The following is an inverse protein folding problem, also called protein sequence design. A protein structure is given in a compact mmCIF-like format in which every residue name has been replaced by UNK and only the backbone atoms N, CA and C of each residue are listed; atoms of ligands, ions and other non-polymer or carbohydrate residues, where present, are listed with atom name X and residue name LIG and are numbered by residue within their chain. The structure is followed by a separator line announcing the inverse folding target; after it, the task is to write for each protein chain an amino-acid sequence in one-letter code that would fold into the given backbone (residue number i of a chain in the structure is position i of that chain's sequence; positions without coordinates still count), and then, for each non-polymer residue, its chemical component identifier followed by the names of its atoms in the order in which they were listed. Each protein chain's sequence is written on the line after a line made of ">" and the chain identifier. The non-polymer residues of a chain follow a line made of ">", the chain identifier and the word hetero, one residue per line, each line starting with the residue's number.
data_IF_477628569928
#
_entry.id   IF_477628569928
#
_cell.length_a   1.000
_cell.length_b   1.000
_cell.length_c   1.000
_cell.angle_alpha   90.00
_cell.angle_beta   90.00
_cell.angle_gamma   90.00
#
_symmetry.space_group_name_H-M   'P 1'
#
loop_
_entity.id
_entity.type
_entity.pdbx_description
1 polymer ?
#
# COMPACT_ATOMS: atom_id res chain seq x y z
N UNK A 1 7.20 -1.99 4.76
CA UNK A 1 6.85 -2.09 6.19
C UNK A 1 6.17 -1.02 6.65
N UNK A 2 6.42 0.27 6.01
CA UNK A 2 6.21 2.18 6.80
C UNK A 2 4.19 1.77 6.40
N UNK A 3 4.04 1.54 4.86
CA UNK A 3 2.70 1.65 4.31
C UNK A 3 1.96 0.40 4.99
N UNK A 4 2.45 -0.41 5.39
CA UNK A 4 1.83 -1.77 5.68
C UNK A 4 1.35 -1.65 7.18
N UNK A 5 2.29 -0.94 8.07
CA UNK A 5 2.20 -0.43 9.31
C UNK A 5 0.78 0.34 9.23
N UNK A 6 1.46 1.62 8.37
CA UNK A 6 0.18 2.67 8.52
C UNK A 6 -1.30 2.19 8.23
N UNK A 7 -1.63 1.39 7.35
CA UNK A 7 -2.66 0.79 6.80
C UNK A 7 -3.47 -0.07 7.87
N UNK A 8 -2.74 -0.75 8.62
CA UNK A 8 -3.11 -1.51 9.85
C UNK A 8 -3.26 -1.32 10.54
N UNK A 9 -2.60 0.37 11.34
CA UNK A 9 -3.20 0.85 12.41
C UNK A 9 -4.25 2.06 12.04
N UNK A 10 -4.57 2.34 10.98
CA UNK A 10 -5.67 2.74 10.19
C UNK A 10 -6.54 2.41 10.17
N UNK A 11 -6.75 0.99 9.88
CA UNK A 11 -8.35 -0.10 9.91
C UNK A 11 -8.26 -0.27 11.74
N UNK A 12 -7.59 -0.57 12.22
CA UNK A 12 -7.84 -0.64 13.80
C UNK A 12 -8.35 1.01 14.43
N UNK A 13 -7.86 1.97 13.97
CA UNK A 13 -8.13 3.02 14.73
C UNK A 13 -10.02 3.54 13.83
N UNK A 14 -9.85 2.89 12.80
CA UNK A 14 -11.12 3.30 12.29
C UNK A 14 -12.49 2.26 12.71
N UNK A 15 -11.89 0.47 12.98
CA UNK A 15 -13.03 -0.11 14.30
C UNK A 15 -12.82 0.37 15.58
N UNK A 16 -12.38 1.01 16.54
CA UNK A 16 -12.15 2.32 17.41
C UNK A 16 -13.35 3.12 17.32
N UNK A 17 -12.79 4.52 16.26
CA UNK A 17 -14.15 4.84 15.25
C UNK A 17 -15.39 4.68 15.40
N UNK A 18 -15.48 3.61 14.36
CA UNK A 18 -17.07 3.02 14.68
C UNK A 18 -17.61 2.77 15.91
N UNK A 19 -17.33 2.90 17.55
CA UNK A 19 -17.98 2.23 18.54
C UNK A 19 -18.21 3.82 18.82
N UNK A 20 -19.42 3.89 18.65
CA UNK A 20 -19.74 5.70 18.92
C UNK A 20 -19.60 6.51 20.38
N UNK A 21 -18.70 7.11 20.44
CA UNK A 21 -18.48 8.07 21.57
C UNK A 21 -17.61 7.72 22.49
N UNK A 22 -17.13 6.61 22.66
CA UNK A 22 -16.41 6.12 23.18
C UNK A 22 -15.10 6.32 23.51
N UNK A 23 -14.22 6.73 22.43
CA UNK A 23 -13.02 7.74 22.64
C UNK A 23 -12.94 8.77 21.53
N UNK A 24 -12.60 9.94 22.07
CA UNK A 24 -12.19 10.82 21.08
C UNK A 24 -11.34 11.36 20.31
N UNK A 25 -11.47 11.86 19.00
CA UNK A 25 -10.61 12.30 17.99
C UNK A 25 -8.62 12.19 18.23
N UNK A 26 -8.59 12.70 19.54
CA UNK A 26 -7.21 12.66 20.13
C UNK A 26 -6.56 11.73 20.69
N UNK A 27 -7.94 10.59 21.46
CA UNK A 27 -7.25 9.10 22.12
C UNK A 27 -6.98 8.51 20.79
N UNK A 28 -7.68 8.63 19.71
CA UNK A 28 -7.64 7.81 18.22
C UNK A 28 -6.13 8.11 17.86
N UNK A 29 -6.13 9.52 17.69
CA UNK A 29 -4.30 9.80 17.03
C UNK A 29 -3.20 9.59 17.87
N UNK A 30 -3.53 9.33 19.17
CA UNK A 30 -2.58 8.91 20.24
C UNK A 30 -2.38 7.96 20.24
N UNK A 31 -3.52 6.96 19.81
CA UNK A 31 -3.76 5.59 20.09
C UNK A 31 -2.77 4.89 18.71
N UNK A 32 -3.21 5.37 17.30
CA UNK A 32 -2.66 5.14 16.30
C UNK A 32 -1.45 5.26 16.27
N UNK A 33 -0.42 6.94 16.91
CA UNK A 33 0.78 7.03 16.77
C UNK A 33 1.93 5.84 17.82
N UNK A 34 1.03 5.44 18.66
CA UNK A 34 2.05 4.34 20.17
C UNK A 34 1.72 3.43 19.10
N UNK A 35 0.57 2.66 18.54
CA UNK A 35 0.00 1.69 17.93
C UNK A 35 1.41 1.20 16.95
N UNK A 36 1.55 2.40 15.54
CA UNK A 36 2.84 2.75 14.72
C UNK A 36 4.03 1.99 15.44
N UNK A 37 4.39 2.90 16.45
CA UNK A 37 5.56 3.11 17.08
C UNK A 37 6.43 1.40 17.33
N UNK A 38 5.09 0.83 18.51
CA UNK A 38 5.26 -0.36 18.53
C UNK A 38 5.50 -1.52 17.83
N UNK A 39 4.43 -1.56 16.47
CA UNK A 39 4.73 -2.57 15.56
C UNK A 39 6.39 -1.97 14.83
N UNK A 40 5.96 -1.11 14.81
CA UNK A 40 8.17 -0.33 14.00
C UNK A 40 9.25 -1.21 15.06
N UNK A 41 8.82 -1.09 16.05
CA UNK A 41 9.93 -2.20 16.76
C UNK A 41 9.56 -2.97 16.89
N UNK A 42 8.36 -3.89 17.08
CA UNK A 42 8.22 -4.59 17.32
C UNK A 42 8.96 -6.08 15.83
N UNK A 43 8.56 -5.19 14.88
CA UNK A 43 8.62 -6.16 13.31
C UNK A 43 10.46 -5.66 12.80
N UNK A 44 10.96 -5.16 13.63
CA UNK A 44 12.36 -4.86 12.61
C UNK A 44 13.36 -6.07 12.48
N UNK A 45 13.39 -7.21 13.13
CA UNK A 45 14.20 -8.13 12.70
C UNK A 45 13.52 -9.63 11.96
N UNK A 46 12.16 -9.04 11.99
CA UNK A 46 11.13 -9.72 12.16
C UNK A 46 10.29 -9.71 10.64
N UNK A 47 11.00 -9.20 9.75
CA UNK A 47 10.73 -8.37 8.80
C UNK A 47 11.65 -8.77 7.20
N UNK A 48 10.86 -9.60 6.54
CA UNK A 48 11.66 -10.63 5.34
C UNK A 48 11.33 -9.90 3.93
N UNK A 49 11.07 -9.00 2.95
CA UNK A 49 10.38 -8.29 2.35
C UNK A 49 10.44 -9.76 0.68
N UNK A 50 11.51 -10.71 0.95
CA UNK A 50 12.01 -11.25 -0.04
C UNK A 50 11.17 -12.68 0.02
N UNK A 51 10.96 -12.53 1.25
CA UNK A 51 10.14 -14.08 2.16
C UNK A 51 8.96 -13.54 3.02
N UNK A 52 7.72 -12.94 2.49
CA UNK A 52 6.84 -12.10 3.03
C UNK A 52 5.93 -13.32 4.52
N UNK A 53 5.55 -14.26 3.43
CA UNK A 53 5.65 -15.05 4.67
C UNK A 53 6.32 -15.72 6.47
N UNK A 54 7.60 -15.38 5.88
CA UNK A 54 8.51 -15.58 7.00
C UNK A 54 8.38 -14.81 8.34
N UNK A 55 8.10 -15.16 9.12
CA UNK A 55 7.71 -14.50 10.30
C UNK A 55 6.39 -14.07 10.20
N UNK A 56 5.35 -14.56 9.40
CA UNK A 56 4.00 -13.83 9.75
C UNK A 56 3.34 -14.25 10.76
N UNK A 57 3.42 -15.01 10.99
CA UNK A 57 2.69 -15.63 12.55
C UNK A 57 3.23 -15.02 13.91
N UNK A 58 4.33 -14.32 13.71
CA UNK A 58 4.78 -13.63 14.98
C UNK A 58 4.36 -12.12 14.74
N UNK A 59 4.05 -11.26 13.51
CA UNK A 59 3.47 -9.95 13.23
C UNK A 59 2.25 -10.15 13.14
N UNK A 60 1.73 -11.46 13.30
CA UNK A 60 0.05 -11.17 13.25
C UNK A 60 -0.65 -10.64 14.44
N UNK A 61 -1.74 -10.29 14.28
CA UNK A 61 -2.25 -9.19 15.53
C UNK A 61 -3.35 -10.40 15.63
N UNK A 62 -3.50 -10.59 16.79
CA UNK A 62 -4.57 -11.39 16.98
C UNK A 62 -5.58 -11.19 18.52
N UNK A 63 -6.41 -11.04 18.09
CA UNK A 63 -7.63 -10.89 18.99
C UNK A 63 -8.90 -12.09 19.17
N UNK A 64 -8.69 -12.72 20.43
CA UNK A 64 -9.44 -13.97 20.06
C UNK A 64 -9.66 -14.73 21.90
N UNK A 65 -10.99 -14.05 22.97
CA UNK A 65 -11.06 -14.11 24.09
C UNK A 65 -9.86 -13.47 25.04
N UNK A 66 -8.76 -13.25 24.26
CA UNK A 66 -7.76 -12.31 25.02
C UNK A 66 -7.60 -11.03 23.37
N UNK A 67 -6.94 -10.01 24.53
CA UNK A 67 -6.43 -8.82 23.80
C UNK A 67 -4.76 -9.49 23.35
N UNK A 68 -4.31 -8.39 22.11
CA UNK A 68 -3.43 -8.74 21.55
C UNK A 68 -2.08 -8.03 22.51
N UNK A 69 -1.31 -8.76 22.45
CA UNK A 69 -0.45 -7.54 23.30
C UNK A 69 0.36 -6.71 22.95
N UNK A 70 0.21 -6.30 21.41
CA UNK A 70 0.96 -5.60 20.80
C UNK A 70 -0.25 -3.99 21.16
N UNK A 71 -1.54 -4.26 20.83
CA UNK A 71 -2.66 -3.57 20.99
C UNK A 71 -3.38 -2.69 22.53
N UNK A 72 -2.51 -4.21 23.57
CA UNK A 72 -2.74 -3.95 24.85
C UNK A 72 -1.32 -2.35 25.28
N UNK A 73 -0.57 -3.20 24.77
CA UNK A 73 0.88 -2.17 25.03
C UNK A 73 0.71 -0.69 24.33
N UNK A 74 -0.06 -0.44 22.99
CA UNK A 74 0.07 0.66 22.57
C UNK A 74 -1.42 1.67 22.92
N UNK A 75 -2.08 0.43 23.72
CA UNK A 75 -3.35 1.33 24.64
C UNK A 75 -2.47 1.59 26.34
N UNK A 76 -1.93 1.32 26.33
CA UNK A 76 -1.49 1.69 27.93
C UNK A 76 -0.27 2.79 27.82
N UNK A 77 0.57 3.06 27.24
CA UNK A 77 1.23 4.00 26.53
C UNK A 77 0.12 5.42 26.52
N UNK A 78 -0.63 4.70 26.23
CA UNK A 78 -1.82 6.44 25.90
C UNK A 78 -2.81 6.37 27.16
N UNK A 79 -2.83 5.36 28.27
CA UNK A 79 -3.68 5.46 28.85
C UNK A 79 -5.33 4.76 28.88
N UNK A 80 -4.82 3.81 27.43
CA UNK A 80 -6.33 3.48 27.43
C UNK A 80 -6.36 2.31 28.03
N UNK A 81 -7.05 1.32 28.79
CA UNK A 81 -7.31 0.25 30.02
C UNK A 81 -7.73 -1.15 28.73
N UNK A 82 -6.62 -2.04 28.75
CA UNK A 82 -7.17 -2.89 28.01
C UNK A 82 -8.56 -3.68 27.77
N UNK A 83 -8.92 -3.80 29.49
CA UNK A 83 -10.63 -3.88 29.34
C UNK A 83 -11.26 -3.20 28.70
N UNK A 84 -11.00 -2.00 28.25
CA UNK A 84 -12.01 -1.15 27.56
C UNK A 84 -11.70 -1.25 25.99
N UNK A 85 -10.15 -1.21 25.56
CA UNK A 85 -10.06 -1.58 24.04
C UNK A 85 -10.65 -3.13 23.96
N UNK A 86 -10.80 -4.27 24.74
CA UNK A 86 -11.24 -5.64 24.53
C UNK A 86 -12.85 -5.26 24.07
N UNK A 87 -13.17 -4.70 24.89
CA UNK A 87 -14.56 -4.30 24.51
C UNK A 87 -15.08 -3.36 23.25
N UNK A 88 -14.34 -2.41 22.97
CA UNK A 88 -14.35 -1.65 21.33
C UNK A 88 -14.29 -2.43 20.37
N UNK A 89 -13.06 -3.27 20.30
CA UNK A 89 -12.82 -4.30 19.07
C UNK A 89 -13.38 -5.93 18.87
N UNK A 90 -14.01 -6.28 18.17
CA UNK A 90 -13.95 -7.44 17.56
C UNK A 90 -13.97 -8.17 18.54
N UNK A 91 -14.59 -9.48 18.77
CA UNK A 91 -14.33 -10.31 19.28
C UNK A 91 -13.03 -11.28 19.20
N UNK A 92 -13.44 -11.08 17.85
CA UNK A 92 -12.75 -11.93 17.22
C UNK A 92 -12.06 -11.51 15.40
N UNK A 93 -10.90 -11.06 16.01
CA UNK A 93 -9.72 -10.45 14.89
C UNK A 93 -8.60 -10.98 14.61
N UNK A 94 -8.47 -11.31 13.44
CA UNK A 94 -6.93 -11.89 12.80
C UNK A 94 -6.81 -11.15 11.70
N UNK A 95 -5.83 -10.63 12.18
CA UNK A 95 -4.69 -9.60 10.93
C UNK A 95 -3.29 -9.87 10.68
N UNK A 96 -3.31 -9.81 9.37
CA UNK A 96 -1.74 -10.20 8.71
C UNK A 96 -1.08 -8.75 8.27
N UNK A 97 0.16 -8.81 9.00
CA UNK A 97 1.05 -7.15 8.45
C UNK A 97 2.47 -8.05 7.49
N UNK A 98 2.32 -8.09 6.39
CA UNK A 98 3.18 -8.98 6.20
C UNK A 98 4.03 -7.77 4.60
N UNK A 99 4.88 -7.94 4.22
CA UNK A 99 5.78 -7.42 3.12
C UNK A 99 4.75 -7.53 2.04
N UNK A 100 4.52 -6.68 1.53
CA UNK A 100 3.30 -6.04 -0.07
C UNK A 100 2.11 -6.28 1.05
N UNK A 101 2.03 -6.58 1.84
CA UNK A 101 0.21 -7.09 2.01
C UNK A 101 -0.18 -7.11 3.30
N UNK A 102 -1.27 -6.27 3.72
CA UNK A 102 -2.14 -6.09 5.01
C UNK A 102 -3.83 -7.52 4.34
N UNK A 103 -3.65 -8.24 5.49
CA UNK A 103 -4.97 -9.15 4.95
C UNK A 103 -5.53 -9.14 6.59
N UNK A 104 -6.69 -9.06 6.67
CA UNK A 104 -7.84 -9.42 8.16
C UNK A 104 -8.66 -10.45 8.43
N UNK A 105 -9.28 -11.17 8.97
CA UNK A 105 -10.84 -11.74 9.15
C UNK A 105 -11.24 -11.39 9.89
N UNK A 106 -12.30 -11.43 10.46
CA UNK A 106 -13.57 -11.00 11.47
C UNK A 106 -13.84 -11.88 11.32
N UNK A 107 -14.23 -12.90 12.95
CA UNK A 107 -15.09 -14.19 13.41
C UNK A 107 -14.45 -15.46 12.61
N UNK A 108 -14.26 -16.39 13.38
CA UNK A 108 -13.45 -17.51 13.22
C UNK A 108 -13.92 -18.24 11.98
N UNK A 109 -14.94 -17.95 11.59
CA UNK A 109 -15.41 -18.53 9.98
C UNK A 109 -15.65 -17.02 9.23
N UNK A 110 -15.19 -16.08 9.35
CA UNK A 110 -14.92 -14.87 8.74
C UNK A 110 -13.79 -15.44 7.13
N UNK A 111 -14.23 -14.50 5.97
CA UNK A 111 -13.78 -14.48 4.90
C UNK A 111 -12.51 -13.67 5.14
N UNK A 112 -11.32 -13.67 4.53
CA UNK A 112 -10.18 -13.04 4.74
C UNK A 112 -9.99 -11.96 4.07
N UNK A 113 -10.21 -10.58 4.03
CA UNK A 113 -10.09 -9.19 3.14
C UNK A 113 -8.73 -8.71 2.88
N UNK A 114 -8.39 -8.28 1.89
CA UNK A 114 -7.23 -7.83 1.88
C UNK A 114 -7.32 -6.43 2.12
N UNK A 115 -6.80 -5.54 2.89
CA UNK A 115 -6.56 -3.84 3.15
C UNK A 115 -5.64 -3.55 1.92
N UNK A 116 -4.66 -3.84 2.08
CA UNK A 116 -3.32 -3.37 1.57
C UNK A 116 -2.72 -3.96 0.65
N UNK A 117 -2.54 -4.38 -0.65
CA UNK A 117 -1.45 -4.70 -1.57
C UNK A 117 -0.67 -3.57 -2.26
N UNK A 118 0.33 -4.26 -2.22
CA UNK A 118 1.62 -2.98 -3.04
C UNK A 118 1.47 -3.97 -4.26
N UNK A 119 1.05 -2.97 -5.59
CA UNK A 119 0.69 -3.15 -6.86
C UNK A 119 2.32 -4.11 -7.17
N UNK A 120 2.55 -5.26 -7.88
CA UNK A 120 3.73 -5.64 -8.81
C UNK A 120 4.14 -4.63 -9.60
N UNK A 121 5.50 -3.77 -9.02
CA UNK A 121 5.91 -3.32 -10.59
C UNK A 121 6.46 -3.80 -11.47
N UNK A 122 5.51 -3.91 -12.61
CA UNK A 122 5.43 -4.49 -14.10
C UNK A 122 7.30 -4.80 -14.40
N UNK A 123 7.77 -5.55 -14.07
CA UNK A 123 9.13 -5.31 -14.55
C UNK A 123 9.20 -4.99 -16.22
N UNK A 124 9.94 -4.77 -16.58
CA UNK A 124 10.00 -3.57 -18.22
C UNK A 124 10.07 -4.69 -18.86
N UNK A 125 10.81 -5.68 -18.49
CA UNK A 125 11.34 -7.47 -19.06
C UNK A 125 10.13 -7.62 -19.66
N UNK A 126 8.43 -7.72 -19.26
CA UNK A 126 7.00 -8.44 -19.53
C UNK A 126 6.84 -7.92 -21.00
N UNK A 127 7.38 -6.43 -21.06
CA UNK A 127 6.74 -5.56 -22.21
C UNK A 127 8.22 -5.94 -23.04
N UNK A 128 9.10 -6.04 -22.99
CA UNK A 128 10.03 -6.58 -24.00
C UNK A 128 9.91 -8.33 -24.82
N UNK A 129 9.03 -8.82 -24.12
CA UNK A 129 8.90 -10.54 -24.51
C UNK A 129 7.61 -10.74 -25.03
N UNK A 130 6.63 -9.39 -24.90
CA UNK A 130 5.51 -9.23 -25.65
C UNK A 130 5.41 -8.82 -27.46
N UNK A 131 6.73 -7.75 -27.28
CA UNK A 131 6.94 -7.48 -28.72
C UNK A 131 7.93 -8.34 -29.30
N UNK A 132 8.70 -9.13 -28.73
CA UNK A 132 9.35 -9.95 -29.59
C UNK A 132 8.38 -11.49 -30.23
N UNK A 133 7.27 -11.54 -29.78
CA UNK A 133 6.27 -12.65 -30.30
C UNK A 133 5.90 -12.14 -31.86
N UNK A 134 5.57 -11.14 -32.45
CA UNK A 134 4.60 -10.40 -33.30
C UNK A 134 5.69 -10.06 -34.13
N UNK A 135 7.14 -11.20 -34.57
CA UNK A 135 8.05 -10.88 -35.14
C UNK A 135 8.76 -12.09 -35.91
N UNK A 136 8.17 -13.26 -36.08
CA UNK A 136 8.44 -14.43 -36.23
C UNK A 136 7.38 -14.97 -37.55
N UNK A 137 7.37 -14.60 -38.33
CA UNK A 137 7.53 -15.22 -39.58
C UNK A 137 7.97 -14.91 -41.27
N UNK A 138 9.28 -15.56 -41.71
CA UNK A 138 9.72 -15.04 -43.12
C UNK A 138 8.83 -15.84 -43.89
N UNK A 139 8.22 -15.18 -45.14
CA UNK A 139 8.38 -15.88 -46.48
C UNK A 139 8.96 -15.06 -47.73
N UNK A 140 10.57 -15.56 -47.29
CA UNK A 140 10.68 -14.51 -49.14
C UNK A 140 10.07 -14.88 -50.31
N UNK A 141 10.51 -14.00 -51.62
CA UNK A 141 11.45 -14.56 -52.61
C UNK A 141 12.80 -13.73 -52.85
N UNK A 142 13.35 -14.23 -53.87
CA UNK A 142 14.56 -13.49 -54.36
C UNK A 142 13.75 -13.06 -55.44
N UNK A 143 14.60 -11.46 -56.18
CA UNK A 143 15.85 -11.93 -56.71
C UNK A 143 16.26 -10.46 -57.07
N UNK A 144 17.03 -10.06 -56.62
CA UNK A 144 18.49 -9.40 -57.97
C UNK A 144 19.69 -8.25 -57.57
N UNK A 145 20.64 -8.88 -57.82
CA UNK A 145 22.10 -7.93 -57.84
C UNK A 145 21.81 -6.62 -58.33
N UNK A 146 22.94 -5.73 -57.70
CA UNK A 146 23.53 -4.98 -58.13
C UNK A 146 24.43 -4.43 -57.28
N UNK A 147 25.71 -4.01 -57.74
CA UNK A 147 27.32 -4.05 -57.30
C UNK A 147 27.23 -2.37 -57.01
N UNK A 148 27.90 -1.65 -56.00
CA UNK A 148 28.78 -0.21 -55.98
C UNK A 148 29.59 -0.74 -54.72
N UNK A 149 30.96 -0.46 -55.03
CA UNK A 149 32.12 0.10 -53.75
C UNK A 149 31.74 1.68 -53.43
N UNK A 150 31.18 2.14 -52.20
CA UNK A 150 32.17 3.37 -51.97
C UNK A 150 33.23 3.27 -50.30
N UNK A 151 34.16 3.41 -50.34
CA UNK A 151 34.80 3.50 -49.00
C UNK A 151 34.31 5.31 -48.83
N UNK A 152 34.53 5.57 -47.11
CA UNK A 152 35.05 6.21 -47.13
C UNK A 152 34.93 6.96 -45.33
N UNK A 153 35.65 7.19 -44.47
CA UNK A 153 36.01 8.18 -43.16
C UNK A 153 35.06 8.19 -42.40
N UNK A 154 36.29 7.74 -40.84
CA UNK A 154 36.28 8.02 -39.95
C UNK A 154 35.63 9.51 -39.53
N UNK A 155 35.33 9.91 -38.60
CA UNK A 155 35.24 11.53 -37.80
C UNK A 155 34.55 11.18 -36.49
N UNK A 156 35.47 11.08 -35.88
CA UNK A 156 35.66 11.35 -33.79
C UNK A 156 34.75 12.78 -33.88
N UNK A 157 33.50 12.82 -33.11
CA UNK A 157 33.25 14.25 -32.60
C UNK A 157 33.31 13.96 -31.05
N UNK A 158 34.02 14.67 -30.44
CA UNK A 158 33.98 15.23 -28.75
C UNK A 158 32.58 15.81 -28.56
N UNK A 159 31.80 15.56 -27.54
CA UNK A 159 30.76 15.96 -26.98
C UNK A 159 31.05 16.54 -25.60
N UNK A 160 30.86 17.67 -25.22
CA UNK A 160 31.40 17.83 -24.10
C UNK A 160 29.66 17.83 -23.21
N UNK A 161 29.38 17.73 -22.28
CA UNK A 161 28.52 17.46 -21.42
C UNK A 161 28.15 18.73 -20.73
N UNK A 162 26.84 19.28 -21.32
CA UNK A 162 26.35 20.73 -20.53
C UNK A 162 25.50 20.76 -19.77
N UNK A 163 25.07 21.00 -18.44
CA UNK A 163 24.53 20.89 -17.40
C UNK A 163 23.27 21.21 -17.65
N UNK A 164 21.63 20.54 -17.35
CA UNK A 164 20.86 21.42 -17.19
C UNK A 164 20.50 22.68 -16.87
N UNK A 165 19.32 23.54 -17.07
CA UNK A 165 19.25 24.42 -15.97
C UNK A 165 17.92 24.29 -15.09
N UNK A 166 17.86 24.76 -13.88
CA UNK A 166 17.04 24.65 -13.13
C UNK A 166 15.49 25.01 -13.51
N UNK A 167 14.61 24.35 -13.34
CA UNK A 167 13.13 24.34 -13.64
C UNK A 167 12.08 26.07 -13.64
N UNK A 168 11.86 25.98 -14.38
CA UNK A 168 10.96 27.58 -14.22
C UNK A 168 9.73 27.04 -13.75
N UNK A 169 9.18 28.41 -12.74
CA UNK A 169 7.83 28.08 -12.09
C UNK A 169 6.65 27.64 -12.87
N UNK A 170 5.82 26.69 -12.88
CA UNK A 170 4.67 26.10 -13.35
C UNK A 170 3.77 27.39 -13.76
N UNK A 171 3.32 27.24 -14.91
CA UNK A 171 2.12 28.69 -15.11
C UNK A 171 0.47 28.64 -14.19
N UNK A 172 0.27 29.95 -12.96
CA UNK A 172 -0.83 29.32 -12.48
C UNK A 172 -2.00 28.54 -12.72
N UNK A 173 -2.40 28.50 -14.09
CA UNK A 173 -4.00 27.83 -14.45
C UNK A 173 -3.71 26.10 -13.72
N UNK A 174 -2.61 25.62 -14.19
CA UNK A 174 -1.99 24.12 -14.16
C UNK A 174 -2.24 24.15 -12.52
N UNK A 175 -1.87 24.87 -11.39
CA UNK A 175 -2.26 24.93 -9.94
C UNK A 175 -3.31 24.63 -9.26
N UNK A 176 -4.67 25.47 -10.22
CA UNK A 176 -5.69 25.59 -9.61
C UNK A 176 -6.32 23.56 -10.16
N UNK A 177 -6.37 23.37 -11.45
CA UNK A 177 -6.41 22.37 -11.66
C UNK A 177 -5.79 21.26 -11.29
N UNK A 178 -4.84 20.91 -10.58
CA UNK A 178 -4.24 20.18 -9.72
C UNK A 178 -4.89 19.99 -8.07
N UNK A 179 -5.76 21.43 -8.16
CA UNK A 179 -6.28 21.22 -6.79
C UNK A 179 -7.61 20.94 -6.80
N UNK A 180 -8.21 21.28 -7.92
CA UNK A 180 -9.00 20.69 -7.69
C UNK A 180 -9.78 18.64 -8.30
N UNK A 181 -8.37 18.43 -8.77
CA UNK A 181 -8.38 17.15 -8.90
C UNK A 181 -7.97 16.49 -7.42
N UNK A 182 -7.29 17.19 -6.55
CA UNK A 182 -6.95 16.61 -4.92
C UNK A 182 -8.15 16.86 -4.55
N UNK A 183 -9.47 17.93 -4.62
CA UNK A 183 -10.50 17.96 -3.64
C UNK A 183 -11.71 16.91 -4.25
N UNK A 184 -11.77 16.38 -5.89
CA UNK A 184 -12.53 15.15 -6.52
C UNK A 184 -12.01 14.36 -6.28
N UNK A 185 -10.74 13.95 -5.48
CA UNK A 185 -10.03 12.81 -5.09
C UNK A 185 -10.08 12.27 -3.68
N UNK A 186 -10.25 13.90 -2.69
CA UNK A 186 -11.09 13.37 -1.51
C UNK A 186 -12.23 13.17 -1.43
N UNK A 187 -13.12 13.79 -2.32
CA UNK A 187 -14.68 13.20 -1.98
C UNK A 187 -14.72 11.90 -2.39
N UNK A 188 -14.09 11.66 -3.65
CA UNK A 188 -13.82 9.96 -4.02
C UNK A 188 -13.86 9.15 -2.35
N UNK A 189 -12.79 9.38 -1.98
CA UNK A 189 -12.27 8.61 -0.78
C UNK A 189 -13.58 8.92 0.42
N UNK A 190 -14.03 9.61 0.78
CA UNK A 190 -15.20 9.98 1.30
C UNK A 190 -16.65 8.98 1.10
N UNK A 191 -16.99 9.32 -0.24
CA UNK A 191 -18.35 8.42 -0.56
C UNK A 191 -17.68 6.82 -1.02
N UNK A 192 -16.19 6.34 -1.48
CA UNK A 192 -16.51 5.28 -1.03
C UNK A 192 -15.98 4.65 0.68
N UNK A 193 -15.75 5.96 1.45
CA UNK A 193 -15.79 5.33 3.24
C UNK A 193 -17.31 5.39 3.64
N UNK A 194 -17.98 6.03 3.05
CA UNK A 194 -19.03 6.10 3.32
C UNK A 194 -20.47 4.58 3.23
N UNK A 195 -19.76 4.26 1.89
CA UNK A 195 -20.24 2.85 0.98
C UNK A 195 -20.07 1.68 2.28
N UNK A 196 -18.56 1.74 2.41
CA UNK A 196 -17.81 0.75 3.31
C UNK A 196 -18.26 0.50 4.56
N UNK A 197 -18.39 2.07 5.21
CA UNK A 197 -18.99 1.90 6.79
C UNK A 197 -20.79 1.36 6.55
N UNK A 198 -21.60 1.93 5.76
CA UNK A 198 -23.17 1.10 5.50
C UNK A 198 -22.91 -0.02 5.32
N UNK A 199 -21.96 -1.06 4.51
CA UNK A 199 -21.92 -2.14 4.34
C UNK A 199 -21.38 -2.89 5.51
N UNK A 200 -20.61 -2.17 6.69
CA UNK A 200 -19.93 -3.05 7.74
C UNK A 200 -20.89 -2.49 8.73
N UNK A 201 -21.62 -1.53 8.94
CA UNK A 201 -23.57 -1.44 9.72
C UNK A 201 -24.08 -1.92 9.45
N UNK A 202 -24.63 -2.97 8.04
CA UNK A 202 -25.94 -3.32 7.71
C UNK A 202 -25.14 -5.05 7.80
N UNK A 203 -24.05 -5.78 7.69
CA UNK A 203 -23.59 -6.40 8.35
C UNK A 203 -23.26 -6.75 10.42
N UNK A 204 -23.19 -5.98 10.80
CA UNK A 204 -23.37 -5.92 12.68
C UNK A 204 -24.68 -6.54 12.81
N UNK A 205 -25.88 -5.43 12.35
CA UNK A 205 -27.12 -5.41 12.09
C UNK A 205 -27.69 -7.10 12.22
N UNK A 206 -27.34 -7.58 10.89
CA UNK A 206 -27.25 -9.38 11.05
C UNK A 206 -27.35 -10.49 12.16
#
# INVERSE_FOLDING_TARGET
>A
MRLEIVSAADFLVHLLRLQAGQLSERQLEMFKSSLTEVLRHRYRDHWFPDRPNRGSGYRCIRINGKMDPVIAQAGANVGLLPTVLHSLFPSELTMWIDPSEVSYRIGENGSICVLYERPEAETADEISQQLHQHQQHPHQPHLHQHQHQHTHHHAQHHQQAAMPPPPLPLPLPQQQQQQQQFESCKDSLLLEHTQFSEQIAAYVSS
#
